data_IF_970729447558
#
_entry.id   IF_970729447558
#
_cell.length_a   1.000
_cell.length_b   1.000
_cell.length_c   1.000
_cell.angle_alpha   90.00
_cell.angle_beta   90.00
_cell.angle_gamma   90.00
#
_symmetry.space_group_name_H-M   'P 1'
#
loop_
_entity.id
_entity.type
_entity.pdbx_description
1 polymer ?
#
# COMPACT_ATOMS: atom_id res chain seq x y z
N UNK A 1 -22.66 -27.15 15.04
CA UNK A 1 -22.37 -26.70 14.64
C UNK A 1 -21.45 -26.72 14.63
N UNK A 2 -21.97 -27.03 14.36
CA UNK A 2 -21.89 -26.50 14.14
C UNK A 2 -21.23 -26.32 14.34
N UNK A 3 -21.22 -26.84 14.84
CA UNK A 3 -20.71 -26.06 14.47
C UNK A 3 -20.30 -25.89 14.61
N UNK A 4 -19.83 -26.25 14.68
CA UNK A 4 -19.46 -25.56 14.95
C UNK A 4 -19.34 -25.21 14.30
N UNK A 5 -18.99 -24.89 14.79
CA UNK A 5 -19.27 -24.64 14.08
C UNK A 5 -19.39 -24.16 13.65
N UNK A 6 -19.35 -23.13 13.01
CA UNK A 6 -20.26 -22.12 12.69
C UNK A 6 -18.97 -20.89 12.94
N UNK A 7 -18.25 -20.58 14.24
CA UNK A 7 -17.26 -19.92 14.47
C UNK A 7 -16.11 -20.14 13.95
N UNK A 8 -15.39 -21.39 14.02
CA UNK A 8 -14.20 -21.81 12.75
C UNK A 8 -13.89 -21.29 11.66
N UNK A 9 -15.05 -21.28 11.43
CA UNK A 9 -14.79 -20.78 9.82
C UNK A 9 -14.87 -19.44 9.48
N UNK A 10 -15.03 -18.89 10.98
CA UNK A 10 -14.05 -16.62 10.60
C UNK A 10 -12.60 -16.78 10.22
N UNK A 11 -11.91 -17.87 11.04
CA UNK A 11 -10.31 -17.88 10.82
C UNK A 11 -10.08 -18.35 9.54
N UNK A 12 -10.79 -19.23 8.44
CA UNK A 12 -10.49 -19.43 7.54
C UNK A 12 -10.96 -18.76 6.14
N UNK A 13 -11.91 -17.73 6.26
CA UNK A 13 -12.26 -17.15 5.45
C UNK A 13 -12.56 -15.55 5.78
N UNK A 14 -11.74 -14.99 4.98
CA UNK A 14 -11.84 -13.20 5.03
C UNK A 14 -13.43 -12.47 5.06
N UNK A 15 -13.33 -11.33 5.98
CA UNK A 15 -14.53 -10.82 5.92
C UNK A 15 -15.31 -10.26 4.70
N UNK A 16 -16.59 -11.06 4.55
CA UNK A 16 -17.02 -9.95 3.22
C UNK A 16 -17.12 -8.71 2.89
N UNK A 17 -17.12 -7.76 4.08
CA UNK A 17 -17.52 -6.42 4.05
C UNK A 17 -15.96 -6.07 3.60
N UNK A 18 -15.20 -6.84 4.12
CA UNK A 18 -13.85 -5.99 3.78
C UNK A 18 -13.22 -6.36 2.54
N UNK A 19 -13.70 -7.67 1.96
CA UNK A 19 -13.60 -7.94 0.53
C UNK A 19 -14.18 -6.93 -0.22
N UNK A 20 -15.50 -7.09 -0.31
CA UNK A 20 -16.10 -5.77 -0.80
C UNK A 20 -15.95 -3.89 -1.31
N UNK A 21 -14.76 -3.82 -0.24
CA UNK A 21 -14.06 -2.43 0.41
C UNK A 21 -12.97 -2.54 -0.38
N UNK A 22 -12.13 -3.57 -0.03
CA UNK A 22 -10.89 -3.98 -0.86
C UNK A 22 -11.21 -4.06 -2.39
N UNK A 23 -12.56 -4.25 -3.23
CA UNK A 23 -12.69 -4.55 -4.23
C UNK A 23 -13.07 -3.13 -4.70
N UNK A 24 -13.98 -2.44 -3.94
CA UNK A 24 -14.48 -1.21 -4.52
C UNK A 24 -13.62 -0.10 -4.56
N UNK A 25 -11.84 -0.33 -3.80
CA UNK A 25 -10.54 0.71 -3.91
C UNK A 25 -10.12 -0.05 -5.42
N UNK A 26 -10.20 -1.07 -5.53
CA UNK A 26 -9.44 -1.68 -6.79
C UNK A 26 -9.93 -1.34 -7.95
N UNK A 27 -11.14 -1.16 -7.76
CA UNK A 27 -11.99 -0.41 -9.11
C UNK A 27 -11.88 0.87 -9.24
N UNK A 28 -12.18 1.56 -8.28
CA UNK A 28 -12.00 2.81 -7.96
C UNK A 28 -10.82 3.36 -9.12
N UNK A 29 -10.09 2.69 -8.63
CA UNK A 29 -8.75 3.01 -8.86
C UNK A 29 -8.32 2.40 -10.52
N UNK A 30 -8.41 1.85 -11.05
CA UNK A 30 -9.22 1.14 -12.03
C UNK A 30 -9.71 2.28 -13.14
N UNK A 31 -10.65 2.95 -12.65
CA UNK A 31 -11.50 3.38 -13.10
C UNK A 31 -11.29 4.76 -13.46
N UNK A 32 -10.56 5.53 -11.83
CA UNK A 32 -9.95 7.13 -12.00
C UNK A 32 -8.92 7.39 -12.19
N UNK A 33 -7.96 5.93 -11.69
CA UNK A 33 -6.46 6.62 -11.46
C UNK A 33 -5.92 6.19 -12.81
N UNK A 34 -4.06 6.83 -12.60
CA UNK A 34 -3.53 7.42 -14.09
C UNK A 34 -2.65 6.06 -14.17
N UNK A 35 -2.17 5.67 -15.12
CA UNK A 35 -1.09 4.49 -15.12
C UNK A 35 -0.25 4.12 -14.08
N UNK A 36 -0.19 5.09 -13.52
CA UNK A 36 1.31 5.08 -12.35
C UNK A 36 0.61 4.57 -11.18
N UNK A 37 -0.78 5.07 -11.10
CA UNK A 37 -1.45 4.39 -10.05
C UNK A 37 -1.65 3.13 -10.04
N UNK A 38 -2.26 2.39 -11.03
CA UNK A 38 -2.42 1.46 -11.38
C UNK A 38 -1.50 0.14 -11.29
N UNK A 39 -0.22 1.22 -11.57
CA UNK A 39 1.32 0.15 -11.58
C UNK A 39 1.23 0.07 -10.17
N UNK A 40 1.35 1.07 -9.41
CA UNK A 40 1.58 1.25 -7.99
C UNK A 40 0.47 -0.04 -7.13
N UNK A 41 -0.76 -0.08 -7.67
CA UNK A 41 -1.12 -1.32 -7.27
C UNK A 41 -1.05 -2.71 -7.27
N UNK A 42 -1.02 -2.94 -8.62
CA UNK A 42 -0.61 -4.32 -9.10
C UNK A 42 0.48 -4.67 -8.80
N UNK A 43 1.54 -3.82 -8.59
CA UNK A 43 3.30 -4.55 -8.14
C UNK A 43 2.75 -4.17 -6.74
N UNK A 44 2.19 -3.56 -5.94
CA UNK A 44 1.93 -3.88 -4.66
C UNK A 44 1.29 -5.07 -4.41
N UNK A 45 -0.01 -5.12 -5.15
CA UNK A 45 -0.61 -7.13 -5.40
C UNK A 45 0.36 -7.99 -5.35
N UNK A 46 1.19 -8.16 -6.42
CA UNK A 46 1.97 -9.01 -7.10
C UNK A 46 3.16 -9.33 -5.91
N UNK A 47 3.99 -8.45 -4.94
CA UNK A 47 4.63 -8.52 -3.79
C UNK A 47 3.85 -9.36 -3.04
N UNK A 48 2.83 -9.05 -2.65
CA UNK A 48 2.20 -9.78 -1.57
C UNK A 48 1.72 -10.96 -2.02
N UNK A 49 1.70 -10.91 -3.17
CA UNK A 49 1.01 -12.50 -3.50
C UNK A 49 2.01 -13.42 -3.46
N UNK A 50 3.52 -12.74 -3.83
CA UNK A 50 4.79 -13.85 -4.22
C UNK A 50 4.98 -14.17 -2.72
N UNK A 51 4.92 -13.34 -1.78
CA UNK A 51 5.05 -13.50 -0.33
C UNK A 51 4.28 -14.58 0.54
N UNK A 52 2.96 -14.60 -0.11
CA UNK A 52 2.28 -15.39 0.55
C UNK A 52 2.33 -16.57 -0.21
N UNK A 53 2.94 -16.74 -1.48
CA UNK A 53 3.49 -17.89 -1.60
C UNK A 53 4.56 -18.62 -1.62
N UNK A 54 5.33 -17.73 -1.06
CA UNK A 54 6.95 -18.32 -0.96
C UNK A 54 6.56 -18.12 0.79
N UNK A 55 6.60 -18.88 1.56
CA UNK A 55 5.96 -18.68 3.05
C UNK A 55 7.55 -18.18 3.99
N UNK A 56 8.64 -18.40 3.25
CA UNK A 56 9.94 -18.34 3.71
C UNK A 56 9.81 -16.81 3.82
N UNK A 57 9.80 -15.93 3.10
CA UNK A 57 9.87 -14.61 2.75
C UNK A 57 8.65 -13.94 3.48
N UNK A 58 9.17 -12.78 3.90
CA UNK A 58 8.08 -11.75 5.13
C UNK A 58 8.02 -10.77 4.49
N UNK A 59 7.07 -10.10 4.53
CA UNK A 59 6.58 -8.87 4.01
C UNK A 59 7.35 -7.78 4.64
N UNK A 60 8.26 -7.11 4.08
CA UNK A 60 9.06 -6.11 4.99
C UNK A 60 7.89 -4.88 5.17
N UNK A 61 7.23 -4.85 6.31
CA UNK A 61 6.23 -3.92 6.47
C UNK A 61 6.44 -2.20 6.33
N UNK A 62 7.76 -1.90 6.34
CA UNK A 62 7.98 -0.63 5.82
C UNK A 62 7.70 -0.55 4.53
N UNK A 63 8.09 -1.01 3.38
CA UNK A 63 7.74 -1.02 2.57
C UNK A 63 6.41 -1.49 1.65
N UNK A 64 5.84 -2.11 2.59
CA UNK A 64 4.14 -2.19 2.53
C UNK A 64 3.09 -0.77 2.75
N UNK A 65 3.82 -0.49 4.11
CA UNK A 65 3.42 1.52 4.55
C UNK A 65 3.59 2.18 3.34
N UNK A 66 4.83 1.93 2.60
CA UNK A 66 5.00 3.09 1.83
C UNK A 66 4.50 2.33 0.12
N UNK A 67 4.36 1.40 0.00
CA UNK A 67 3.08 1.44 -0.97
C UNK A 67 1.85 2.20 -0.98
N UNK A 68 1.10 1.73 0.24
CA UNK A 68 -0.05 2.78 0.42
C UNK A 68 0.13 3.92 0.57
N UNK A 69 1.04 4.42 1.10
CA UNK A 69 1.10 6.07 0.97
C UNK A 69 1.87 7.14 -0.24
N UNK A 70 2.52 5.85 -1.48
CA UNK A 70 2.77 6.50 -2.39
C UNK A 70 1.54 6.20 -3.32
N UNK A 71 0.92 5.17 -3.31
CA UNK A 71 -0.76 5.22 -4.11
C UNK A 71 -1.87 6.17 -3.82
N UNK A 72 -1.69 6.85 -2.54
CA UNK A 72 -2.64 7.65 -2.05
C UNK A 72 -1.92 8.72 -2.49
N UNK A 73 -0.44 9.22 -2.48
CA UNK A 73 -0.36 10.59 -3.43
C UNK A 73 -0.34 10.61 -4.51
N UNK A 74 -0.17 9.45 -5.46
CA UNK A 74 -0.42 9.33 -6.51
C UNK A 74 -1.74 9.96 -6.89
N UNK A 75 -2.65 9.05 -6.29
CA UNK A 75 -4.16 9.53 -6.70
C UNK A 75 -4.41 11.07 -6.52
N UNK A 76 -3.59 11.34 -5.19
CA UNK A 76 -4.52 12.79 -5.11
C UNK A 76 -3.50 13.59 -6.45
N UNK A 77 -2.61 13.37 -6.94
CA UNK A 77 -2.03 14.35 -7.96
C UNK A 77 -2.76 13.65 -9.45
N UNK A 78 -3.51 12.71 -9.41
CA UNK A 78 -4.30 12.72 -10.54
C UNK A 78 -5.45 13.05 -10.07
N UNK A 79 -5.91 13.77 -9.49
CA UNK A 79 -7.24 14.02 -9.09
C UNK A 79 -6.99 16.02 -9.00
N UNK A 80 -6.03 15.95 -8.04
CA UNK A 80 -5.83 17.48 -7.83
C UNK A 80 -4.89 18.08 -8.79
N UNK A 81 -3.89 17.79 -9.16
CA UNK A 81 -2.87 17.62 -9.61
C UNK A 81 -1.78 17.99 -8.59
N UNK A 82 -1.93 18.13 -7.27
CA UNK A 82 -1.28 18.51 -6.64
C UNK A 82 -0.38 17.65 -6.13
N UNK A 83 1.02 17.25 -5.71
CA UNK A 83 1.75 16.59 -5.25
C UNK A 83 2.18 17.13 -4.09
N UNK A 84 2.14 15.93 -3.02
CA UNK A 84 2.73 15.84 -1.68
C UNK A 84 3.12 15.35 -1.32
N UNK A 85 4.21 15.07 -0.56
CA UNK A 85 5.48 14.66 -0.30
C UNK A 85 4.93 13.30 0.83
N UNK A 86 5.55 12.27 0.39
CA UNK A 86 5.07 10.87 1.34
C UNK A 86 5.54 11.44 2.44
N UNK A 87 6.62 11.83 2.85
CA UNK A 87 7.27 11.95 4.28
C UNK A 87 5.91 12.92 5.55
N UNK A 88 5.21 13.99 4.72
CA UNK A 88 3.99 14.63 5.40
C UNK A 88 2.98 13.39 5.97
N UNK A 89 2.73 12.36 5.19
CA UNK A 89 2.00 11.45 5.93
C UNK A 89 2.49 10.90 6.64
N UNK A 90 4.36 10.07 6.94
CA UNK A 90 4.73 9.59 8.30
C UNK A 90 4.75 10.46 9.06
N UNK A 91 4.92 11.51 9.55
CA UNK A 91 5.26 12.55 10.01
C UNK A 91 4.14 13.17 10.71
N UNK A 92 2.95 12.83 10.11
CA UNK A 92 1.84 13.16 11.07
C UNK A 92 1.02 11.70 11.87
N UNK A 93 1.55 10.63 11.18
CA UNK A 93 1.46 9.19 11.92
C UNK A 93 1.94 8.84 12.83
N UNK A 94 3.53 8.72 12.43
CA UNK A 94 4.47 8.27 13.53
C UNK A 94 5.02 9.30 14.67
N UNK A 95 4.98 9.23 15.68
CA UNK A 95 5.49 10.46 16.62
C UNK A 95 7.01 10.37 16.88
N UNK A 96 7.15 8.90 16.39
CA UNK A 96 8.60 9.12 16.58
C UNK A 96 9.20 8.68 15.08
N UNK A 97 8.81 9.51 14.23
CA UNK A 97 9.15 9.35 13.27
C UNK A 97 10.69 9.62 12.72
N UNK A 98 11.37 10.31 13.60
CA UNK A 98 12.22 11.01 13.17
C UNK A 98 13.60 9.76 13.65
N UNK A 99 13.04 8.23 14.17
CA UNK A 99 13.92 7.49 14.46
C UNK A 99 14.12 6.79 13.91
N UNK A 100 13.25 6.65 13.14
CA UNK A 100 12.91 5.31 11.95
C UNK A 100 12.93 6.16 10.38
N UNK A 101 13.22 7.51 10.55
CA UNK A 101 13.18 7.81 9.15
C UNK A 101 13.87 7.15 8.09
N UNK A 102 15.15 6.63 8.30
CA UNK A 102 16.04 6.39 7.04
C UNK A 102 15.34 4.83 6.59
N UNK A 103 14.90 4.13 8.10
CA UNK A 103 13.77 2.93 6.96
C UNK A 103 12.65 3.30 6.14
N UNK A 104 11.73 3.90 6.48
CA UNK A 104 10.76 4.60 5.31
C UNK A 104 11.23 5.02 4.24
N UNK A 105 12.43 6.46 4.51
CA UNK A 105 13.09 6.63 3.20
C UNK A 105 13.57 6.37 2.39
N UNK A 106 14.25 5.17 2.58
CA UNK A 106 15.28 3.59 2.29
C UNK A 106 14.01 3.34 1.28
N UNK A 107 12.86 2.86 2.08
CA UNK A 107 11.45 1.85 0.88
C UNK A 107 10.91 2.59 0.16
N UNK A 108 10.60 3.91 0.71
CA UNK A 108 9.78 5.04 -0.04
C UNK A 108 10.81 5.13 -1.66
N UNK A 109 11.68 5.58 -1.15
CA UNK A 109 13.13 6.04 -2.76
C UNK A 109 13.20 4.79 -3.11
N UNK A 110 13.23 3.48 -2.84
CA UNK A 110 13.18 2.39 -3.53
C UNK A 110 12.32 1.85 -4.47
N UNK A 111 10.99 2.16 -3.81
CA UNK A 111 9.72 2.37 -4.80
C UNK A 111 9.45 3.45 -5.69
N UNK A 112 9.74 4.61 -5.45
CA UNK A 112 9.41 5.68 -6.60
C UNK A 112 10.75 5.26 -7.81
N UNK A 113 12.10 4.80 -7.40
CA UNK A 113 12.97 4.24 -8.57
C UNK A 113 12.51 3.01 -9.48
N UNK A 114 11.70 2.37 -8.45
CA UNK A 114 11.87 0.65 -9.06
C UNK A 114 10.04 1.40 -10.02
N UNK A 115 9.56 2.13 -9.47
CA UNK A 115 7.91 2.34 -10.60
C UNK A 115 8.47 3.64 -11.20
N UNK A 116 8.92 3.82 -11.20
CA UNK A 116 9.19 5.27 -11.95
C UNK A 116 8.19 6.68 -11.46
N UNK A 117 8.27 6.75 -10.79
CA UNK A 117 6.98 7.65 -10.21
C UNK A 117 7.69 8.97 -9.90
N UNK A 118 6.88 10.41 -9.68
CA UNK A 118 7.74 11.51 -9.59
C UNK A 118 8.79 12.18 -8.58
N UNK A 119 9.33 12.57 -9.39
CA UNK A 119 11.07 12.91 -8.48
C UNK A 119 10.45 13.57 -6.85
N UNK A 120 9.01 14.10 -7.12
CA UNK A 120 8.26 14.69 -5.82
C UNK A 120 7.89 14.27 -5.00
N UNK A 121 8.19 13.00 -5.33
CA UNK A 121 7.83 11.86 -3.99
C UNK A 121 8.92 11.29 -3.10
N UNK A 122 10.43 11.51 -3.79
CA UNK A 122 11.63 11.23 -2.92
C UNK A 122 11.72 11.84 -1.46
N UNK A 123 11.47 11.21 -0.77
CA UNK A 123 12.05 11.54 0.61
C UNK A 123 13.43 11.79 0.94
N UNK A 124 14.13 13.11 1.09
CA UNK A 124 15.24 13.68 1.31
C UNK A 124 15.70 13.85 3.17
#
# INVERSE_FOLDING_TARGET
DMIDSGKNKKHSFPDTKLLEKQNNLYFKVYAYGSPSSLHILSSMQSENYQANMNSIVSVNAHRLICYYVLLASQLRMDVTGETVNPEEWFKMKFSDYHKTKSLFADANNQLVTELNLSKDFFIR
#
